data_IF_946897070143
#
_entry.id   IF_946897070143
#
_cell.length_a   1.000
_cell.length_b   1.000
_cell.length_c   1.000
_cell.angle_alpha   90.00
_cell.angle_beta   90.00
_cell.angle_gamma   90.00
#
_symmetry.space_group_name_H-M   'P 1'
#
loop_
_entity.id
_entity.type
_entity.pdbx_description
1 polymer ?
#
# COMPACT_ATOMS: atom_id res chain seq x y z
N UNK A 1 -10.38 -6.35 9.80
CA UNK A 1 -11.44 -5.74 8.44
C UNK A 1 -11.73 -6.74 7.75
N UNK A 2 -12.73 -6.77 6.95
CA UNK A 2 -13.13 -7.79 6.10
C UNK A 2 -13.50 -7.26 4.88
N UNK A 3 -12.65 -6.67 4.09
CA UNK A 3 -12.70 -5.68 2.67
C UNK A 3 -11.66 -7.18 1.51
N UNK A 4 -12.62 -7.44 0.76
CA UNK A 4 -11.88 -8.20 -0.98
C UNK A 4 -11.42 -7.55 -1.69
N UNK A 5 -10.32 -7.58 -2.03
CA UNK A 5 -9.52 -6.88 -3.22
C UNK A 5 -9.15 -7.47 -4.10
N UNK A 6 -9.14 -7.10 -5.28
CA UNK A 6 -9.92 -7.68 -6.58
C UNK A 6 -10.74 -9.07 -6.65
N UNK A 7 -10.66 -9.29 -7.84
CA UNK A 7 -11.48 -11.07 -8.18
C UNK A 7 -12.82 -10.32 -8.45
N UNK A 8 -13.14 -9.37 -9.39
CA UNK A 8 -14.64 -8.66 -9.61
C UNK A 8 -14.73 -8.01 -8.71
N UNK A 9 -14.72 -7.63 -7.59
CA UNK A 9 -14.82 -7.04 -6.45
C UNK A 9 -15.14 -5.47 -6.86
N UNK A 10 -15.97 -4.59 -6.22
CA UNK A 10 -15.91 -3.00 -6.26
C UNK A 10 -14.80 -2.91 -5.94
N UNK A 11 -14.60 -1.73 -6.56
CA UNK A 11 -13.22 -0.72 -6.22
C UNK A 11 -13.11 -0.70 -5.05
N UNK A 12 -11.61 -0.63 -4.14
CA UNK A 12 -12.37 -0.50 -2.43
C UNK A 12 -11.46 1.12 -2.52
N UNK A 13 -12.27 2.13 -1.46
CA UNK A 13 -11.69 3.07 -1.07
C UNK A 13 -10.73 2.95 -0.15
N UNK A 14 -9.58 3.61 -0.16
CA UNK A 14 -8.54 3.52 1.18
C UNK A 14 -8.73 5.06 0.80
N UNK A 15 -8.10 5.53 2.56
CA UNK A 15 -7.49 6.72 3.11
C UNK A 15 -6.62 6.19 3.59
N UNK A 16 -5.89 7.33 4.46
CA UNK A 16 -4.45 7.46 5.57
C UNK A 16 -4.65 8.25 6.29
N UNK A 17 -4.33 8.08 7.61
CA UNK A 17 -4.70 9.40 8.91
C UNK A 17 -3.26 9.91 8.54
N UNK A 18 -3.48 10.79 9.15
CA UNK A 18 -2.71 12.31 9.58
C UNK A 18 -2.37 12.61 10.92
N UNK A 19 -2.42 12.03 11.84
CA UNK A 19 -2.28 11.88 13.37
C UNK A 19 -1.42 11.00 13.57
N UNK A 20 -0.42 11.24 14.80
CA UNK A 20 0.40 10.27 15.26
C UNK A 20 0.07 9.23 15.87
N UNK A 21 0.88 8.00 14.87
CA UNK A 21 -0.14 6.77 15.69
C UNK A 21 0.37 5.97 16.56
N UNK A 22 0.66 6.88 17.94
CA UNK A 22 1.35 6.49 18.96
C UNK A 22 0.34 7.55 19.35
N UNK A 23 -0.65 8.15 19.29
CA UNK A 23 -1.97 8.48 19.87
C UNK A 23 -2.92 7.72 19.15
N UNK A 24 -2.96 6.86 20.32
CA UNK A 24 -4.67 5.72 20.12
C UNK A 24 -5.81 6.81 20.10
N UNK A 25 -6.44 8.00 21.10
CA UNK A 25 -7.42 7.67 20.46
C UNK A 25 -7.56 9.13 19.28
N UNK A 26 -6.92 9.60 18.98
CA UNK A 26 -6.99 10.68 17.78
C UNK A 26 -7.05 9.64 16.82
N UNK A 27 -6.15 8.56 16.94
CA UNK A 27 -6.16 7.55 15.43
C UNK A 27 -7.09 7.19 14.96
N UNK A 28 -8.09 6.48 16.17
CA UNK A 28 -9.30 5.87 16.46
C UNK A 28 -10.43 7.25 16.07
N UNK A 29 -10.38 8.24 16.42
CA UNK A 29 -11.60 8.68 15.94
C UNK A 29 -11.34 9.43 14.84
N UNK A 30 -9.87 9.55 14.02
CA UNK A 30 -9.93 9.83 12.59
C UNK A 30 -10.03 8.52 11.58
N UNK A 31 -9.90 7.55 11.85
CA UNK A 31 -10.23 5.70 11.20
C UNK A 31 -12.57 6.33 11.21
N UNK A 32 -12.41 6.26 12.48
CA UNK A 32 -14.19 6.95 12.67
C UNK A 32 -14.47 7.33 11.42
N UNK A 33 -14.40 8.37 11.28
CA UNK A 33 -14.84 9.94 10.28
C UNK A 33 -14.83 9.17 9.33
N UNK A 34 -13.38 8.39 8.79
CA UNK A 34 -12.82 7.77 7.35
C UNK A 34 -13.94 7.00 7.01
N UNK A 35 -14.37 6.02 7.94
CA UNK A 35 -15.14 4.83 7.57
C UNK A 35 -16.60 5.48 7.41
N UNK A 36 -16.72 6.44 8.69
CA UNK A 36 -18.39 6.69 7.93
C UNK A 36 -18.68 7.63 6.75
N UNK A 37 -17.26 8.26 5.85
CA UNK A 37 -17.25 8.71 4.81
C UNK A 37 -17.27 8.13 3.54
N UNK A 38 -17.33 6.64 4.09
CA UNK A 38 -17.06 5.69 3.13
C UNK A 38 -15.75 4.57 3.10
N UNK A 39 -14.40 5.08 3.25
CA UNK A 39 -13.52 4.84 3.30
C UNK A 39 -12.91 3.33 4.45
N UNK A 40 -13.16 2.30 3.52
CA UNK A 40 -13.28 0.66 4.32
C UNK A 40 -11.69 0.33 4.64
N UNK A 41 -10.60 0.99 4.02
CA UNK A 41 -9.89 0.35 4.59
C UNK A 41 -8.62 1.94 4.59
N UNK A 42 -7.72 2.02 6.10
CA UNK A 42 -7.39 3.24 6.85
C UNK A 42 -6.14 2.61 6.68
N UNK A 43 -4.75 3.51 6.22
CA UNK A 43 -3.35 3.16 6.31
C UNK A 43 -2.88 3.96 7.69
N UNK A 44 -2.19 4.07 8.50
CA UNK A 44 -1.62 4.50 9.68
C UNK A 44 0.13 4.47 9.15
N UNK A 45 1.05 5.62 9.11
CA UNK A 45 1.89 5.32 9.69
C UNK A 45 2.84 4.58 10.37
N UNK A 46 3.55 3.99 10.42
CA UNK A 46 4.28 2.85 11.19
C UNK A 46 6.28 2.86 11.55
N UNK A 47 6.47 4.01 12.12
CA UNK A 47 7.99 4.39 11.47
C UNK A 47 9.05 4.16 12.43
N UNK A 48 8.60 3.54 13.63
CA UNK A 48 9.11 2.73 14.48
C UNK A 48 8.50 1.65 15.53
N UNK A 49 9.19 1.60 16.24
CA UNK A 49 8.68 0.16 17.10
C UNK A 49 7.66 0.71 17.74
N UNK A 50 7.17 1.84 19.04
CA UNK A 50 6.34 2.37 19.34
C UNK A 50 5.06 2.06 18.59
N UNK A 51 5.11 2.69 17.31
CA UNK A 51 3.98 2.76 16.39
C UNK A 51 3.68 1.85 16.54
N UNK A 52 4.42 1.22 15.82
CA UNK A 52 4.44 -0.48 15.56
C UNK A 52 3.61 -1.55 16.55
N UNK A 53 3.79 -1.47 18.08
CA UNK A 53 3.05 -1.30 19.17
C UNK A 53 2.04 -1.18 19.08
N UNK A 54 1.80 0.13 19.06
CA UNK A 54 0.46 0.97 19.35
C UNK A 54 -0.69 0.70 18.75
N UNK A 55 -0.01 -0.04 16.95
CA UNK A 55 -1.58 -0.15 16.12
C UNK A 55 -2.07 -1.63 16.76
N UNK A 56 -1.63 -2.22 17.61
CA UNK A 56 -2.57 -3.25 18.40
C UNK A 56 -3.75 -2.43 19.41
N UNK A 57 -3.49 -1.32 20.12
CA UNK A 57 -4.05 -0.37 21.01
C UNK A 57 -5.39 0.10 19.60
N UNK A 58 -5.12 0.80 18.66
CA UNK A 58 -5.49 1.17 17.74
C UNK A 58 -6.82 0.57 16.99
N UNK A 59 -5.95 -1.06 16.76
CA UNK A 59 -7.06 -2.16 16.17
C UNK A 59 -7.85 -3.12 17.20
N UNK A 60 -7.49 -2.82 18.85
CA UNK A 60 -8.46 -3.02 19.59
C UNK A 60 -9.59 -2.32 19.92
N UNK A 61 -9.10 -1.20 19.73
CA UNK A 61 -10.39 -0.06 20.31
C UNK A 61 -11.55 -0.05 19.29
N UNK A 62 -10.81 -0.18 18.13
CA UNK A 62 -11.79 0.33 16.71
C UNK A 62 -12.69 -1.06 16.76
N UNK A 63 -12.33 -2.23 16.67
CA UNK A 63 -13.28 -4.00 17.60
C UNK A 63 -14.15 -3.65 18.43
N UNK A 64 -13.45 -3.12 19.55
CA UNK A 64 -14.51 -3.07 20.25
C UNK A 64 -15.68 -1.86 20.39
N UNK A 65 -15.78 -1.25 19.51
CA UNK A 65 -16.40 -0.01 19.11
C UNK A 65 -17.37 -0.43 17.75
N UNK A 66 -17.10 -1.81 17.12
CA UNK A 66 -18.08 -2.06 16.69
C UNK A 66 -17.10 -1.81 14.90
N UNK A 67 -16.53 -1.03 14.90
CA UNK A 67 -16.07 -1.02 13.53
C UNK A 67 -15.00 -2.11 12.58
N UNK A 68 -15.41 -2.52 11.21
CA UNK A 68 -14.44 -3.43 10.69
C UNK A 68 -13.63 -2.83 9.80
N UNK A 69 -13.54 -1.53 9.97
CA UNK A 69 -12.30 -0.89 9.06
C UNK A 69 -11.11 -1.75 8.69
N UNK A 70 -10.48 -2.15 7.40
CA UNK A 70 -8.94 -3.01 7.75
C UNK A 70 -8.41 -1.94 7.69
N UNK A 71 -7.31 -2.23 8.59
CA UNK A 71 -6.26 -1.76 9.28
C UNK A 71 -4.98 -1.89 8.49
N UNK A 72 -4.01 -0.59 7.87
CA UNK A 72 -2.54 -1.15 7.03
C UNK A 72 -1.79 -0.67 7.59
N UNK A 73 -1.02 -0.50 7.96
CA UNK A 73 0.85 -0.39 8.24
C UNK A 73 1.46 -0.06 7.13
N UNK A 74 1.95 0.95 7.21
CA UNK A 74 2.78 1.62 6.20
C UNK A 74 3.99 1.50 7.04
N UNK A 75 5.30 1.15 6.85
CA UNK A 75 6.45 0.77 7.13
C UNK A 75 7.20 1.37 6.27
N UNK A 76 8.37 2.07 6.69
CA UNK A 76 8.90 3.05 6.10
C UNK A 76 10.58 2.28 5.82
N UNK A 77 11.06 1.92 6.64
CA UNK A 77 12.19 1.70 6.71
C UNK A 77 13.10 0.49 7.94
N UNK A 78 12.36 0.05 8.73
CA UNK A 78 12.74 -1.02 9.36
C UNK A 78 11.71 -2.40 9.58
N UNK A 79 12.33 -3.36 9.00
CA UNK A 79 11.94 -4.71 8.57
C UNK A 79 11.67 -5.47 9.94
N UNK A 80 11.95 -5.19 11.26
CA UNK A 80 11.18 -5.51 12.27
C UNK A 80 10.09 -5.00 12.87
N UNK A 81 9.61 -3.38 12.69
CA UNK A 81 8.75 -2.70 12.88
C UNK A 81 7.48 -3.48 11.94
N UNK A 82 7.69 -3.67 10.50
CA UNK A 82 6.71 -4.93 9.68
C UNK A 82 6.05 -6.04 10.54
N UNK A 83 7.31 -6.62 11.29
CA UNK A 83 6.99 -7.99 11.34
C UNK A 83 6.43 -7.49 12.69
N UNK A 84 6.35 -6.40 13.59
CA UNK A 84 5.37 -6.41 15.11
C UNK A 84 4.50 -5.98 14.34
N UNK A 85 3.93 -5.03 13.05
CA UNK A 85 2.97 -4.69 12.40
C UNK A 85 1.70 -6.16 12.27
N UNK A 86 2.56 -6.81 11.65
CA UNK A 86 2.10 -7.90 11.16
C UNK A 86 1.13 -8.95 12.28
N UNK A 87 1.54 -8.83 13.50
CA UNK A 87 0.28 -9.34 14.44
C UNK A 87 -0.74 -8.92 14.86
N UNK A 88 -1.04 -7.11 14.52
CA UNK A 88 -2.26 -6.72 14.79
C UNK A 88 -2.94 -6.43 13.71
N UNK A 89 -2.57 -6.18 12.26
CA UNK A 89 -3.02 -5.35 11.02
C UNK A 89 -3.30 -6.48 10.30
N UNK A 90 -4.67 -5.84 9.44
CA UNK A 90 -4.96 -6.26 8.12
C UNK A 90 -3.94 -6.55 6.99
N UNK A 91 -3.10 -5.48 6.75
CA UNK A 91 -2.34 -5.46 5.86
C UNK A 91 -0.94 -4.76 6.51
N UNK A 92 0.30 -5.05 5.70
CA UNK A 92 1.73 -5.03 5.68
C UNK A 92 1.91 -3.87 4.77
N UNK A 93 2.26 -2.59 4.50
CA UNK A 93 3.26 -2.36 3.42
C UNK A 93 4.25 -2.30 3.52
N UNK A 94 5.33 -2.37 2.76
CA UNK A 94 6.46 -2.16 2.10
C UNK A 94 7.16 -1.53 1.07
N UNK A 95 7.78 -0.61 1.20
CA UNK A 95 8.15 -0.18 0.18
C UNK A 95 9.75 -0.85 -0.57
N UNK A 96 9.92 -1.30 -1.99
CA UNK A 96 11.36 -2.54 -2.55
C UNK A 96 12.29 -1.18 -2.30
N UNK A 97 12.40 0.12 -2.20
CA UNK A 97 13.49 0.90 -2.06
C UNK A 97 14.30 1.08 -1.00
N UNK A 98 13.34 0.34 0.63
CA UNK A 98 14.28 0.32 1.51
C UNK A 98 14.21 -1.03 2.25
N UNK A 99 13.76 -1.91 1.51
CA UNK A 99 13.41 -3.12 1.88
C UNK A 99 14.97 -4.57 1.11
N UNK A 100 15.58 -5.26 1.90
CA UNK A 100 16.44 -5.93 0.98
C UNK A 100 15.91 -7.26 0.90
N UNK A 101 15.77 -8.25 -0.24
CA UNK A 101 15.22 -9.68 -0.63
C UNK A 101 16.61 -10.77 -0.18
N UNK A 102 17.85 -9.97 -0.09
CA UNK A 102 19.41 -10.94 0.48
C UNK A 102 19.39 -11.23 1.81
N UNK A 103 18.66 -10.85 2.43
CA UNK A 103 18.90 -11.66 3.87
C UNK A 103 17.74 -11.90 4.63
N UNK A 104 16.64 -12.35 3.74
CA UNK A 104 15.75 -12.99 3.78
C UNK A 104 14.39 -12.73 5.15
N UNK A 105 14.59 -11.28 5.02
CA UNK A 105 13.79 -10.33 5.89
C UNK A 105 12.58 -10.30 5.35
N UNK A 106 12.31 -10.49 3.79
CA UNK A 106 11.12 -10.76 3.76
C UNK A 106 10.48 -11.91 3.43
N UNK A 107 11.09 -12.85 3.39
CA UNK A 107 10.71 -14.25 3.40
C UNK A 107 10.19 -14.53 4.58
N UNK A 108 10.79 -14.01 5.97
CA UNK A 108 10.49 -13.79 7.39
C UNK A 108 9.19 -12.86 7.45
N UNK A 109 9.14 -12.08 6.83
CA UNK A 109 7.60 -10.91 6.56
C UNK A 109 6.52 -11.86 5.99
N UNK A 110 6.91 -12.46 5.12
CA UNK A 110 5.49 -13.37 4.22
C UNK A 110 5.19 -14.55 5.07
N UNK A 111 6.16 -15.47 5.73
CA UNK A 111 5.78 -16.31 6.96
C UNK A 111 5.20 -16.32 7.82
N UNK A 112 5.28 -14.70 8.47
CA UNK A 112 4.34 -14.05 9.90
C UNK A 112 2.89 -13.87 8.80
N UNK A 113 2.77 -13.01 7.71
CA UNK A 113 1.47 -12.67 7.15
C UNK A 113 0.98 -13.87 6.99
N UNK A 114 1.33 -14.79 6.21
CA UNK A 114 1.02 -15.92 5.79
C UNK A 114 0.29 -16.39 7.44
N UNK A 115 1.19 -16.89 8.63
CA UNK A 115 0.73 -17.66 9.94
C UNK A 115 -0.49 -16.81 10.26
N UNK A 116 -0.59 -15.32 10.63
CA UNK A 116 -1.64 -14.65 10.70
C UNK A 116 -2.82 -14.16 9.59
N UNK A 117 -3.03 -14.30 8.26
CA UNK A 117 -3.77 -14.13 7.87
C UNK A 117 -3.48 -12.68 7.16
N UNK A 118 -2.49 -12.15 6.95
CA UNK A 118 -2.14 -10.73 6.95
C UNK A 118 -2.12 -10.37 5.15
N UNK A 119 -2.51 -9.44 5.09
CA UNK A 119 -1.87 -9.30 3.25
C UNK A 119 -0.62 -8.79 2.85
N UNK A 120 0.21 -8.70 2.08
CA UNK A 120 1.33 -7.77 1.57
C UNK A 120 1.11 -6.60 1.11
N UNK A 121 1.44 -5.55 0.84
CA UNK A 121 1.11 -4.78 -0.25
C UNK A 121 3.09 -4.19 -0.64
N UNK A 122 3.01 -4.55 -1.81
CA UNK A 122 4.52 -3.80 -2.93
C UNK A 122 4.45 -3.13 -3.10
N UNK A 123 4.78 -1.59 -2.42
CA UNK A 123 4.16 -0.40 -2.71
C UNK A 123 5.76 0.37 -3.05
N UNK A 124 5.73 0.69 -4.83
CA UNK A 124 6.99 1.19 -5.42
C UNK A 124 6.43 2.68 -5.27
N UNK A 125 7.28 3.53 -5.16
CA UNK A 125 7.27 5.16 -5.38
C UNK A 125 8.45 5.41 -6.10
N UNK A 126 8.11 6.07 -7.12
CA UNK A 126 9.13 7.11 -8.20
C UNK A 126 9.62 7.58 -7.22
N UNK A 127 10.94 8.21 -7.46
CA UNK A 127 12.00 8.52 -6.36
C UNK A 127 12.41 7.96 -5.44
N UNK A 128 12.74 6.77 -5.44
CA UNK A 128 12.53 6.06 -3.83
C UNK A 128 13.37 4.19 -3.96
N UNK A 129 13.21 4.17 -5.98
CA UNK A 129 14.37 2.89 -6.04
C UNK A 129 15.36 2.67 -5.11
N UNK A 130 15.86 1.94 -4.77
CA UNK A 130 16.49 0.99 -4.38
C UNK A 130 17.94 0.95 -5.35
N UNK A 131 19.13 1.65 -4.68
CA UNK A 131 20.28 2.18 -5.47
C UNK A 131 20.60 1.46 -6.88
N UNK A 132 20.74 0.57 -6.40
CA UNK A 132 21.09 -0.37 -7.55
C UNK A 132 20.37 -1.03 -9.06
N UNK A 133 18.75 -0.63 -8.06
CA UNK A 133 18.06 -0.75 -9.62
C UNK A 133 17.97 0.99 -10.11
N UNK A 134 18.24 1.77 -9.22
CA UNK A 134 18.58 3.22 -9.89
C UNK A 134 19.83 3.68 -10.88
N UNK A 135 20.76 2.58 -10.41
CA UNK A 135 22.00 2.97 -11.22
C UNK A 135 22.06 2.01 -12.31
N UNK A 136 21.17 0.88 -12.97
CA UNK A 136 21.22 -0.25 -13.36
C UNK A 136 19.87 0.71 -14.64
N UNK A 137 18.89 0.97 -14.34
CA UNK A 137 17.54 1.17 -14.92
C UNK A 137 16.90 2.90 -14.56
N UNK A 138 17.64 3.90 -14.34
CA UNK A 138 17.03 5.13 -13.98
C UNK A 138 15.66 5.10 -13.19
N UNK A 139 15.04 6.08 -12.27
CA UNK A 139 14.27 6.64 -12.17
C UNK A 139 12.93 6.58 -13.20
N UNK A 140 12.62 5.40 -13.46
CA UNK A 140 11.94 5.03 -14.93
C UNK A 140 10.71 4.55 -14.39
N UNK A 141 9.77 4.23 -15.23
CA UNK A 141 8.91 3.35 -15.10
C UNK A 141 9.51 1.95 -15.71
N UNK A 142 10.33 1.84 -16.44
CA UNK A 142 11.16 0.36 -15.91
C UNK A 142 11.56 -0.43 -15.02
N UNK A 143 12.41 0.63 -14.19
CA UNK A 143 13.26 0.54 -12.97
C UNK A 143 12.06 0.69 -11.89
N UNK A 144 10.70 0.92 -11.97
CA UNK A 144 10.12 0.90 -11.20
C UNK A 144 9.40 -0.70 -11.21
N UNK A 145 9.01 -0.91 -12.50
CA UNK A 145 9.01 -2.26 -12.88
C UNK A 145 9.05 -3.48 -12.19
N UNK A 146 11.31 -3.28 -12.85
CA UNK A 146 11.97 -4.40 -11.71
C UNK A 146 11.77 -4.28 -10.74
N UNK A 147 11.88 -3.44 -9.60
CA UNK A 147 11.87 -3.68 -8.36
C UNK A 147 10.73 -3.69 -8.14
N UNK A 148 9.13 -3.60 -9.09
CA UNK A 148 8.41 -4.29 -7.88
C UNK A 148 8.46 -6.06 -8.08
N UNK A 149 8.78 -6.30 -9.35
CA UNK A 149 8.74 -7.61 -9.98
C UNK A 149 9.61 -8.60 -9.75
N UNK A 150 10.55 -7.85 -8.54
CA UNK A 150 11.65 -9.15 -7.43
C UNK A 150 10.67 -9.62 -6.54
N UNK A 151 10.58 -8.36 -5.71
CA UNK A 151 9.40 -8.89 -4.54
C UNK A 151 8.37 -9.85 -4.89
N UNK A 152 7.80 -9.21 -6.24
CA UNK A 152 6.28 -10.43 -6.46
C UNK A 152 6.85 -11.61 -6.41
N UNK A 153 8.57 -11.80 -7.27
CA UNK A 153 8.68 -13.47 -7.39
C UNK A 153 9.12 -14.02 -6.37
N UNK A 154 10.07 -13.28 -5.11
CA UNK A 154 9.76 -14.42 -3.98
C UNK A 154 8.35 -14.91 -3.40
N UNK A 155 7.47 -13.29 -3.62
CA UNK A 155 5.81 -14.20 -3.06
C UNK A 155 5.19 -15.41 -3.89
N UNK A 156 5.52 -14.93 -5.11
CA UNK A 156 4.69 -16.47 -5.86
C UNK A 156 5.76 -17.89 -4.98
N UNK A 157 7.55 -17.89 -5.41
CA UNK A 157 8.04 -18.82 -5.09
C UNK A 157 7.76 -19.08 -3.64
N UNK A 158 7.40 -18.66 -2.71
CA UNK A 158 6.98 -18.76 -1.23
C UNK A 158 5.29 -19.32 -1.25
N UNK A 159 5.10 -19.01 -2.56
CA UNK A 159 3.36 -19.25 -2.16
C UNK A 159 2.28 -18.66 -1.70
N UNK A 160 2.80 -17.05 -1.75
CA UNK A 160 2.27 -16.13 -1.20
C UNK A 160 1.32 -15.71 -2.09
N UNK A 161 0.21 -15.72 -1.93
CA UNK A 161 -0.74 -14.72 -2.92
C UNK A 161 -1.47 -13.61 -2.23
N UNK A 162 -1.33 -13.12 -0.98
CA UNK A 162 -2.27 -12.09 -0.25
C UNK A 162 -1.63 -10.91 -0.43
N UNK A 163 -1.37 -10.95 -1.96
CA UNK A 163 -0.50 -9.49 -2.47
C UNK A 163 -1.35 -8.52 -3.10
N UNK A 164 -0.66 -7.22 -2.61
CA UNK A 164 -1.48 -6.18 -3.20
C UNK A 164 -0.10 -5.09 -4.15
N UNK A 165 0.43 -4.33 -5.26
CA UNK A 165 1.22 -3.71 -5.67
C UNK A 165 0.78 -2.67 -5.92
N UNK A 166 1.37 -1.81 -5.93
CA UNK A 166 1.16 -0.02 -6.39
C UNK A 166 2.45 0.95 -7.12
N UNK A 167 2.63 0.95 -7.89
CA UNK A 167 3.30 1.93 -8.78
C UNK A 167 3.29 3.43 -8.60
N UNK A 168 3.55 4.27 -7.50
CA UNK A 168 2.96 5.36 -7.21
C UNK A 168 4.17 6.31 -7.54
N UNK A 169 3.67 7.71 -8.35
CA UNK A 169 4.25 8.93 -8.67
C UNK A 169 3.43 9.69 -8.69
N UNK A 170 4.31 10.99 -8.32
CA UNK A 170 3.19 12.31 -8.30
C UNK A 170 3.49 12.61 -9.83
N UNK A 171 3.99 12.44 -11.14
CA UNK A 171 4.08 12.83 -12.37
C UNK A 171 2.88 11.72 -13.03
N UNK A 172 1.91 11.61 -13.50
CA UNK A 172 0.63 10.86 -14.01
C UNK A 172 0.95 9.81 -14.98
N UNK A 173 1.91 10.33 -16.38
CA UNK A 173 2.75 9.69 -17.39
C UNK A 173 2.94 9.01 -16.89
N UNK A 174 4.07 9.11 -15.70
CA UNK A 174 5.13 8.02 -15.03
C UNK A 174 4.54 6.72 -14.79
N UNK A 175 3.24 7.47 -13.74
CA UNK A 175 2.63 6.57 -13.53
C UNK A 175 2.07 5.54 -14.32
N UNK A 176 1.06 6.01 -14.91
CA UNK A 176 -0.06 5.43 -15.92
C UNK A 176 1.02 3.94 -16.59
N UNK A 177 2.05 4.84 -17.32
CA UNK A 177 2.98 3.92 -18.06
C UNK A 177 3.75 2.80 -17.17
N UNK A 178 3.93 3.12 -15.61
CA UNK A 178 4.75 2.38 -14.71
C UNK A 178 3.77 0.66 -14.46
N UNK A 179 2.37 1.60 -14.51
CA UNK A 179 1.50 0.66 -14.12
C UNK A 179 0.93 -0.64 -15.61
N UNK A 180 0.96 -0.03 -16.81
CA UNK A 180 0.77 -0.31 -17.48
C UNK A 180 1.52 -1.90 -17.90
N UNK A 181 2.78 -1.44 -17.98
CA UNK A 181 4.37 -2.03 -17.84
C UNK A 181 3.92 -3.07 -16.63
N UNK A 182 3.56 -3.03 -15.65
CA UNK A 182 3.69 -3.80 -14.35
C UNK A 182 2.81 -4.76 -14.92
N UNK A 183 1.65 -4.63 -15.26
CA UNK A 183 0.27 -5.31 -15.73
C UNK A 183 0.89 -6.43 -16.71
N UNK A 184 1.95 -6.09 -17.77
CA UNK A 184 1.92 -7.10 -19.09
C UNK A 184 3.28 -7.69 -18.48
N UNK A 185 4.01 -7.39 -17.46
CA UNK A 185 5.57 -8.06 -17.04
C UNK A 185 4.75 -9.05 -15.73
N UNK A 186 3.73 -9.22 -14.92
CA UNK A 186 3.10 -9.99 -14.12
C UNK A 186 2.33 -10.87 -14.57
N UNK A 187 1.36 -10.46 -16.26
CA UNK A 187 0.80 -11.41 -16.89
C UNK A 187 2.08 -12.18 -17.91
N UNK A 188 3.14 -11.96 -18.02
CA UNK A 188 4.23 -12.54 -18.89
C UNK A 188 4.74 -13.85 -17.83
N UNK A 189 4.44 -13.60 -16.27
CA UNK A 189 4.92 -14.56 -15.62
C UNK A 189 3.86 -15.31 -14.63
N UNK A 190 2.50 -15.02 -15.52
CA UNK A 190 1.14 -15.98 -14.77
C UNK A 190 1.37 -15.33 -13.39
N UNK A 191 1.59 -13.93 -12.88
CA UNK A 191 0.99 -13.38 -11.80
C UNK A 191 -0.14 -12.49 -12.23
N UNK A 192 -1.03 -12.55 -10.83
CA UNK A 192 -2.59 -11.91 -10.96
C UNK A 192 -2.79 -10.91 -9.56
N UNK A 193 -1.70 -10.79 -9.05
CA UNK A 193 -2.46 -9.74 -8.02
C UNK A 193 -3.20 -8.67 -8.33
N UNK A 194 -3.99 -7.92 -7.00
CA UNK A 194 -4.21 -7.04 -7.31
C UNK A 194 -3.75 -5.64 -7.17
N UNK A 195 -4.33 -4.43 -7.54
CA UNK A 195 -3.64 -3.06 -7.79
C UNK A 195 -4.16 -2.13 -7.12
N UNK A 196 -3.63 -1.22 -6.54
CA UNK A 196 -3.54 -0.41 -5.95
C UNK A 196 -3.04 1.05 -6.54
N UNK A 197 -4.12 1.91 -6.76
CA UNK A 197 -3.82 3.30 -7.49
C UNK A 197 -3.86 4.06 -6.56
N UNK A 198 -3.04 5.31 -7.05
CA UNK A 198 -2.88 6.81 -6.52
C UNK A 198 -2.27 7.54 -7.05
N UNK A 199 -1.89 8.60 -6.94
CA UNK A 199 -1.09 9.56 -7.17
C UNK A 199 -0.65 10.28 -5.97
N UNK A 200 0.92 9.62 -6.13
CA UNK A 200 1.27 10.07 -4.98
C UNK A 200 1.38 11.97 -4.78
N UNK A 201 1.11 12.71 -4.02
CA UNK A 201 1.91 14.11 -3.78
C UNK A 201 1.01 15.02 -4.79
N UNK A 202 -0.21 14.34 -5.01
CA UNK A 202 -1.47 15.23 -5.72
C UNK A 202 -1.54 16.46 -5.70
N UNK A 203 -1.51 16.99 -4.40
CA UNK A 203 -1.19 18.38 -4.34
C UNK A 203 -3.24 18.82 -3.38
N UNK A 204 -3.49 20.01 -3.58
CA UNK A 204 -5.10 20.07 -2.75
C UNK A 204 -5.98 20.50 -3.95
N UNK A 205 -6.92 21.24 -3.52
CA UNK A 205 -7.84 21.71 -4.27
C UNK A 205 -8.42 20.58 -5.50
N UNK A 206 -8.70 21.88 -6.62
CA UNK A 206 -9.18 21.26 -7.21
C UNK A 206 -8.33 20.37 -8.68
N UNK A 207 -7.32 21.06 -8.36
CA UNK A 207 -6.41 20.64 -8.97
C UNK A 207 -5.72 19.32 -8.75
N UNK A 208 -5.08 18.83 -7.60
CA UNK A 208 -5.01 17.76 -7.06
C UNK A 208 -5.74 16.25 -6.86
N UNK A 209 -6.73 17.11 -7.82
CA UNK A 209 -8.60 15.97 -7.64
C UNK A 209 -8.29 15.90 -9.22
N UNK A 210 -8.08 16.76 -10.07
CA UNK A 210 -8.21 16.40 -11.49
C UNK A 210 -6.99 15.68 -11.99
N UNK A 211 -5.88 15.85 -10.55
CA UNK A 211 -4.37 15.48 -11.25
C UNK A 211 -4.51 13.75 -10.76
N UNK A 212 -5.36 13.37 -9.81
CA UNK A 212 -5.75 12.28 -9.50
C UNK A 212 -6.44 11.64 -10.07
N UNK A 213 -7.99 12.44 -10.94
CA UNK A 213 -8.50 11.82 -11.66
C UNK A 213 -7.94 11.52 -13.13
N UNK A 214 -7.27 11.94 -13.49
CA UNK A 214 -6.79 11.84 -14.71
C UNK A 214 -5.76 10.30 -14.68
N UNK A 215 -4.96 10.38 -13.63
CA UNK A 215 -3.93 9.64 -13.32
C UNK A 215 -4.74 8.05 -12.85
N UNK A 216 -5.41 8.15 -12.20
CA UNK A 216 -5.85 6.75 -11.34
C UNK A 216 -7.51 6.65 -12.55
N UNK A 217 -8.41 7.31 -13.34
CA UNK A 217 -9.23 7.61 -14.38
C UNK A 217 -8.54 6.98 -15.32
N UNK A 218 -7.56 7.00 -15.74
CA UNK A 218 -7.28 7.01 -17.16
C UNK A 218 -6.48 4.90 -16.99
N UNK A 219 -6.15 4.15 -15.56
CA UNK A 219 -5.99 3.44 -15.31
C UNK A 219 -7.40 2.49 -15.16
N UNK A 220 -8.60 2.99 -14.52
CA UNK A 220 -9.60 2.15 -14.83
C UNK A 220 -10.34 1.81 -15.76
N UNK A 221 -10.06 2.73 -16.47
CA UNK A 221 -10.60 2.93 -18.50
C UNK A 221 -10.06 2.22 -18.94
N UNK A 222 -8.88 1.17 -18.67
CA UNK A 222 -8.38 0.20 -19.10
C UNK A 222 -8.61 -1.29 -18.16
N UNK A 223 -9.38 -1.15 -17.40
CA UNK A 223 -9.72 -2.24 -16.48
C UNK A 223 -8.83 -2.33 -15.53
N UNK A 224 -7.52 -1.08 -14.92
CA UNK A 224 -6.86 -2.02 -14.25
C UNK A 224 -7.06 -0.73 -13.04
N UNK A 225 -6.92 -1.71 -11.82
CA UNK A 225 -7.12 -1.39 -10.17
C UNK A 225 -8.60 -1.72 -9.87
N UNK A 226 -8.24 -2.37 -8.30
CA UNK A 226 -8.50 -2.60 -7.48
C UNK A 226 -8.92 -2.27 -6.02
N UNK A 227 -7.88 -1.10 -5.76
CA UNK A 227 -8.44 0.18 -4.65
C UNK A 227 -7.31 1.24 -5.36
N UNK A 228 -8.17 2.37 -4.61
CA UNK A 228 -7.68 3.36 -4.75
C UNK A 228 -7.86 4.26 -3.51
N UNK A 229 -6.66 5.13 -3.76
CA UNK A 229 -6.21 6.61 -2.34
C UNK A 229 -6.24 7.84 -3.40
N UNK A 230 -6.94 8.49 -3.14
CA UNK A 230 -6.56 9.97 -3.57
C UNK A 230 -5.47 10.49 -2.14
N UNK A 231 -5.03 11.25 -2.62
CA UNK A 231 -3.83 12.01 -1.65
C UNK A 231 -3.46 13.60 -2.31
N UNK A 232 -4.70 14.02 -0.90
CA UNK A 232 -4.34 15.20 -1.04
C UNK A 232 -4.04 16.21 0.24
N UNK A 233 -3.65 17.28 0.39
CA UNK A 233 -3.16 18.04 1.20
C UNK A 233 -4.44 18.42 2.15
N UNK A 234 -5.57 17.44 2.62
CA UNK A 234 -6.81 17.96 3.36
C UNK A 234 -6.82 17.02 4.36
N UNK A 235 -8.09 17.51 4.85
CA UNK A 235 -8.57 16.17 5.87
C UNK A 235 -8.87 14.82 5.10
N UNK A 236 -8.72 13.75 5.61
CA UNK A 236 -8.42 12.95 4.98
C UNK A 236 -9.78 12.02 4.58
N UNK A 237 -11.00 12.18 5.49
CA UNK A 237 -11.96 12.03 5.74
C UNK A 237 -13.16 12.71 3.85
N UNK A 238 -12.44 13.83 3.42
CA UNK A 238 -12.84 14.74 2.78
C UNK A 238 -13.01 14.36 1.45
#
# INVERSE_FOLDING_TARGET
>A
GRVVIGGGHPVAVQSMTNTDTNDTEASVAQIERIDRAGGKIVRLTAQGRREGENLARIVRRLRDEGFDTAVVADIHFLPEVAAIAAQYVDKVRINPGNYRTDRGELEELIARCRERGVALRIGVNHGSLAKRVFDQWGDTPQGMVVSAMEFLRVCKAHGFDQVVVSMKSSNTRVMVAAYRLLVAAMDAEDMHYPIHLGVTEAGSGIEGRIKSAVGIGALLCDGIGDTIRVSLTEAPEH
#
